data_IF_403162152720
#
_entry.id   IF_403162152720
#
_cell.length_a   1.000
_cell.length_b   1.000
_cell.length_c   1.000
_cell.angle_alpha   90.00
_cell.angle_beta   90.00
_cell.angle_gamma   90.00
#
_symmetry.space_group_name_H-M   'P 1'
#
loop_
_entity.id
_entity.type
_entity.pdbx_description
1 polymer ?
#
# COMPACT_ATOMS: atom_id res chain seq x y z
N UNK A 1 6.23 9.04 -14.96
CA UNK A 1 4.64 9.88 -14.91
C UNK A 1 5.49 9.32 -12.92
N UNK A 2 4.95 9.92 -12.23
CA UNK A 2 5.45 9.82 -10.75
C UNK A 2 4.51 9.93 -10.02
N UNK A 3 4.49 9.33 -8.60
CA UNK A 3 3.23 9.51 -7.60
C UNK A 3 3.36 10.45 -6.16
N UNK A 4 2.72 11.16 -5.61
CA UNK A 4 3.43 12.20 -4.58
C UNK A 4 3.14 11.23 -3.16
N UNK A 5 4.29 11.25 -2.81
CA UNK A 5 4.39 10.00 -1.32
C UNK A 5 3.43 10.18 -0.48
N UNK A 6 2.96 11.46 0.05
CA UNK A 6 2.20 11.51 0.52
C UNK A 6 0.63 11.66 -0.33
N UNK A 7 0.60 11.36 -1.16
CA UNK A 7 -0.75 10.82 -2.00
C UNK A 7 -0.68 9.31 -1.52
N UNK A 8 0.79 8.62 -2.07
CA UNK A 8 0.34 7.33 -1.35
C UNK A 8 0.37 6.77 0.05
N UNK A 9 0.92 7.67 1.15
CA UNK A 9 0.28 7.63 2.66
C UNK A 9 -0.91 7.94 2.97
N UNK A 10 -1.67 8.74 2.42
CA UNK A 10 -2.81 8.88 3.03
C UNK A 10 -4.11 8.16 2.03
N UNK A 11 -3.24 7.19 1.02
CA UNK A 11 -4.16 6.03 0.61
C UNK A 11 -3.62 4.75 1.41
N UNK A 12 -2.84 4.28 1.83
CA UNK A 12 -2.52 3.25 2.39
C UNK A 12 -3.38 3.88 3.93
N UNK A 13 -3.10 4.44 4.80
CA UNK A 13 -4.03 5.14 5.81
C UNK A 13 -5.40 4.70 5.82
N UNK A 14 -5.75 5.01 4.71
CA UNK A 14 -7.59 5.37 4.24
C UNK A 14 -7.51 3.81 4.32
N UNK A 15 -6.86 3.06 3.59
CA UNK A 15 -7.10 1.29 3.36
C UNK A 15 -6.80 0.12 4.69
N UNK A 16 -6.56 1.31 5.83
CA UNK A 16 -6.46 0.04 6.96
C UNK A 16 -4.49 -0.02 6.90
N UNK A 17 -3.72 0.49 6.60
CA UNK A 17 -2.52 0.31 6.94
C UNK A 17 -2.27 1.14 8.12
N UNK A 18 -1.52 1.13 9.38
CA UNK A 18 -1.03 1.49 10.43
C UNK A 18 0.44 2.24 10.12
N UNK A 19 0.57 3.27 10.59
CA UNK A 19 1.77 4.31 9.82
C UNK A 19 3.17 3.80 11.10
N UNK A 20 3.94 3.29 10.77
CA UNK A 20 4.82 3.06 11.86
C UNK A 20 6.06 4.20 11.55
N UNK A 21 6.15 5.61 12.27
CA UNK A 21 7.38 6.45 11.86
C UNK A 21 8.48 5.87 12.61
N UNK A 22 9.71 6.03 12.33
CA UNK A 22 11.04 5.50 12.63
C UNK A 22 12.41 5.31 11.61
N UNK A 23 13.43 6.26 12.00
CA UNK A 23 14.65 5.77 11.14
C UNK A 23 14.59 6.63 10.07
N UNK A 24 14.87 5.69 8.66
CA UNK A 24 15.23 6.49 7.64
C UNK A 24 13.78 6.67 6.69
N UNK A 25 13.07 5.75 7.28
CA UNK A 25 11.93 5.36 6.35
C UNK A 25 10.32 5.50 6.95
N UNK A 26 9.28 5.37 6.60
CA UNK A 26 7.93 5.21 6.92
C UNK A 26 7.64 4.20 7.04
N UNK A 27 7.48 3.31 7.86
CA UNK A 27 6.91 1.70 7.51
C UNK A 27 5.16 1.75 7.72
N UNK A 28 4.67 1.20 6.45
CA UNK A 28 2.89 0.81 6.52
C UNK A 28 2.53 -0.50 6.76
N UNK A 29 2.51 -1.34 7.87
CA UNK A 29 1.59 -2.36 8.04
C UNK A 29 -0.07 -2.24 7.79
N UNK A 30 0.00 -3.52 6.92
CA UNK A 30 -1.65 -4.04 6.66
C UNK A 30 -2.44 -4.38 7.89
N UNK A 31 -3.18 -4.01 8.35
CA UNK A 31 -3.73 -4.53 10.02
C UNK A 31 -5.26 -5.13 9.46
N UNK A 32 -5.59 -6.31 9.58
CA UNK A 32 -7.17 -6.55 9.69
C UNK A 32 -7.50 -7.01 10.85
N UNK A 33 -8.43 -6.73 11.57
CA UNK A 33 -9.29 -7.27 12.79
C UNK A 33 -8.23 -7.32 14.09
N UNK A 34 -7.88 -6.04 14.14
CA UNK A 34 -6.54 -5.67 14.89
C UNK A 34 -4.77 -6.41 14.88
N UNK A 35 -5.00 -7.37 14.16
CA UNK A 35 -3.11 -8.07 13.25
C UNK A 35 -2.92 -7.41 12.25
N UNK A 36 -1.35 -8.15 12.33
CA UNK A 36 -0.68 -7.40 11.09
C UNK A 36 -0.75 -9.03 10.29
N UNK A 37 -0.77 -8.91 8.99
CA UNK A 37 -0.98 -10.06 8.01
C UNK A 37 0.44 -10.16 7.23
N UNK A 38 1.45 -9.35 7.50
CA UNK A 38 2.98 -9.51 6.84
C UNK A 38 2.55 -8.68 5.68
N UNK A 39 1.80 -7.92 5.14
CA UNK A 39 1.51 -6.68 3.63
C UNK A 39 2.28 -5.88 4.61
N UNK A 40 3.25 -5.08 4.39
CA UNK A 40 3.70 -4.00 4.04
C UNK A 40 4.33 -3.51 3.09
N UNK A 41 4.63 -2.00 3.51
CA UNK A 41 5.91 -1.31 2.47
C UNK A 41 6.20 0.28 2.92
N UNK A 42 7.07 0.90 2.45
CA UNK A 42 8.27 2.00 3.14
C UNK A 42 7.71 2.87 2.11
N UNK A 43 7.57 4.11 2.67
CA UNK A 43 7.80 5.47 2.06
C UNK A 43 9.51 6.48 2.89
N UNK A 44 10.06 6.62 2.10
CA UNK A 44 11.16 7.22 1.71
C UNK A 44 11.03 8.68 2.40
N UNK A 45 11.54 9.35 3.49
CA UNK A 45 11.32 10.59 3.78
C UNK A 45 11.66 12.13 3.24
N UNK A 46 13.01 11.57 2.43
CA UNK A 46 13.58 12.52 1.49
C UNK A 46 13.17 12.17 0.06
N UNK A 47 11.79 11.38 -0.42
CA UNK A 47 11.59 10.98 -1.88
C UNK A 47 10.28 11.57 -2.11
N UNK A 48 9.93 12.91 -2.28
CA UNK A 48 8.60 13.52 -2.69
C UNK A 48 7.53 12.81 -3.62
N UNK A 49 8.27 11.88 -4.84
CA UNK A 49 7.40 11.80 -5.61
C UNK A 49 8.27 10.18 -6.19
N UNK A 50 7.24 9.02 -6.32
CA UNK A 50 7.96 7.53 -6.39
C UNK A 50 7.93 8.00 -8.15
N UNK A 51 9.13 7.05 -8.64
CA UNK A 51 8.87 6.91 -10.09
C UNK A 51 8.60 5.52 -9.81
N UNK A 52 8.47 4.91 -11.68
CA UNK A 52 8.26 3.89 -11.86
C UNK A 52 9.08 2.73 -11.24
N UNK A 53 9.97 2.90 -10.71
CA UNK A 53 11.28 1.82 -10.67
C UNK A 53 10.61 1.40 -8.83
N UNK A 54 9.91 2.42 -8.09
CA UNK A 54 9.79 2.25 -6.46
C UNK A 54 8.65 1.82 -6.50
N UNK A 55 7.31 2.06 -7.96
CA UNK A 55 6.40 1.52 -8.16
C UNK A 55 6.14 0.47 -8.75
N UNK A 56 7.00 0.09 -9.17
CA UNK A 56 7.20 -1.24 -9.34
C UNK A 56 7.88 -2.31 -8.45
N UNK A 57 8.46 -1.88 -7.42
CA UNK A 57 8.56 -2.78 -6.11
C UNK A 57 7.33 -2.26 -5.36
N UNK A 58 6.96 -1.07 -5.05
CA UNK A 58 5.87 -1.29 -3.60
C UNK A 58 4.06 -2.49 -4.60
N UNK A 59 4.52 -2.11 -5.74
CA UNK A 59 2.81 -3.07 -6.22
C UNK A 59 3.21 -4.74 -5.98
N UNK A 60 4.71 -4.60 -5.96
CA UNK A 60 5.37 -6.32 -4.99
C UNK A 60 4.93 -6.69 -4.12
N UNK A 61 4.98 -5.62 -2.92
CA UNK A 61 4.95 -5.63 -1.63
C UNK A 61 3.61 -5.49 -1.63
N UNK A 62 2.59 -5.14 -1.84
CA UNK A 62 1.64 -4.55 -1.61
C UNK A 62 0.85 -5.78 -2.70
N UNK A 63 1.13 -6.75 -3.07
CA UNK A 63 0.46 -7.86 -3.62
C UNK A 63 -0.13 -7.90 -5.00
N UNK A 64 0.04 -6.61 -5.49
CA UNK A 64 -0.84 -6.12 -7.06
C UNK A 64 0.11 -7.22 -7.89
N UNK A 65 -0.72 -7.34 -9.01
CA UNK A 65 -0.52 -7.80 -9.79
C UNK A 65 0.42 -6.76 -11.16
N UNK A 66 0.24 -5.56 -11.52
CA UNK A 66 0.75 -4.69 -11.65
C UNK A 66 0.53 -3.25 -10.89
N UNK A 67 1.33 -2.41 -12.12
CA UNK A 67 1.38 -0.86 -11.62
C UNK A 67 -0.22 -0.25 -11.53
N UNK A 68 -0.59 -0.95 -12.37
CA UNK A 68 -1.68 0.12 -12.95
C UNK A 68 -3.07 -0.01 -11.62
N UNK A 69 -2.76 -1.88 -11.22
CA UNK A 69 -3.77 -1.69 -9.80
C UNK A 69 -3.13 -1.07 -8.65
N UNK A 70 -1.97 -1.08 -8.26
CA UNK A 70 -1.58 0.00 -6.90
C UNK A 70 -2.17 1.29 -7.42
N UNK A 71 -1.82 2.08 -8.70
CA UNK A 71 -1.91 3.28 -9.20
C UNK A 71 -3.69 3.31 -8.75
N UNK A 72 -4.38 2.59 -9.33
CA UNK A 72 -5.85 2.13 -9.01
C UNK A 72 -6.05 2.35 -7.33
N UNK A 73 -5.60 1.42 -6.65
CA UNK A 73 -5.88 1.59 -5.08
C UNK A 73 -5.49 3.11 -4.54
N UNK A 74 -4.27 4.02 -5.35
CA UNK A 74 -3.98 5.02 -4.69
C UNK A 74 -5.26 6.14 -5.02
N UNK A 75 -5.33 6.01 -6.27
CA UNK A 75 -6.07 7.11 -7.35
C UNK A 75 -7.61 6.61 -6.51
N UNK A 76 -7.99 5.61 -6.71
CA UNK A 76 -9.56 5.13 -6.78
C UNK A 76 -10.00 5.43 -4.94
N UNK A 77 -11.31 5.49 -4.81
CA UNK A 77 -12.24 5.94 -3.83
C UNK A 77 -12.37 4.58 -3.45
N UNK A 78 -12.21 3.07 -3.99
CA UNK A 78 -11.84 1.89 -3.08
C UNK A 78 -11.80 1.49 -1.88
N UNK A 79 -12.81 1.23 -1.45
CA UNK A 79 -12.80 1.04 0.05
C UNK A 79 -11.79 0.04 0.60
N UNK A 80 -11.84 0.06 2.15
CA UNK A 80 -10.64 -0.70 2.77
C UNK A 80 -11.45 -2.24 2.40
N UNK A 81 -12.79 -2.51 2.31
CA UNK A 81 -13.27 -3.39 2.02
C UNK A 81 -13.19 -4.48 0.47
N UNK A 82 -13.14 -3.59 -0.13
CA UNK A 82 -12.59 -4.12 -1.73
C UNK A 82 -11.63 -4.16 -1.88
N UNK A 83 -10.25 -3.32 -0.82
CA UNK A 83 -9.37 -3.96 -1.01
C UNK A 83 -9.13 -5.18 0.09
N UNK A 84 -9.74 -5.78 0.62
CA UNK A 84 -10.15 -6.97 1.36
C UNK A 84 -10.38 -7.90 0.30
N UNK A 85 -11.30 -8.31 -0.51
CA UNK A 85 -11.89 -8.55 -1.12
C UNK A 85 -10.72 -9.04 -2.78
N UNK A 86 -10.10 -8.28 -3.12
CA UNK A 86 -9.03 -8.58 -3.79
C UNK A 86 -8.08 -9.44 -2.92
N UNK A 87 -7.68 -9.42 -1.81
CA UNK A 87 -6.74 -10.07 -1.31
C UNK A 87 -7.20 -11.70 -1.02
N UNK A 88 -8.58 -11.57 -1.00
CA UNK A 88 -9.45 -12.79 -0.71
C UNK A 88 -9.42 -13.54 -1.93
N UNK A 89 -9.71 -13.26 -3.28
CA UNK A 89 -9.82 -13.59 -4.83
C UNK A 89 -8.47 -14.13 -4.81
N UNK A 90 -7.43 -13.25 -4.39
CA UNK A 90 -5.91 -13.80 -5.55
C UNK A 90 -5.66 -15.29 -3.69
N UNK A 91 -6.47 -15.58 -2.88
CA UNK A 91 -5.86 -16.74 -1.70
C UNK A 91 -4.78 -16.30 -0.68
N UNK A 92 -4.98 -14.96 -0.60
CA UNK A 92 -3.64 -14.19 0.37
C UNK A 92 -3.94 -13.96 1.76
N UNK A 93 -5.76 -13.99 1.87
CA UNK A 93 -6.42 -14.16 2.97
C UNK A 93 -7.44 -14.78 2.98
N UNK A 94 -6.93 -15.94 4.09
CA UNK A 94 -8.14 -16.56 4.66
C UNK A 94 -8.46 -16.52 5.77
N UNK A 95 -9.66 -16.15 6.28
CA UNK A 95 -10.27 -16.60 7.78
C UNK A 95 -10.93 -17.79 7.90
#
# INVERSE_FOLDING_TARGET
MGIKTRKIGSALEKKGFLKKEGGRHTIYYFVVNGKRIGIHTELSRGIKEYSRGLLSAMHKQLKFNNISELEDFIECPLSKDDYIDILKRKNILFW
#
